data_IF_093890729532
#
_entry.id   IF_093890729532
#
_cell.length_a   1.000
_cell.length_b   1.000
_cell.length_c   1.000
_cell.angle_alpha   90.00
_cell.angle_beta   90.00
_cell.angle_gamma   90.00
#
_symmetry.space_group_name_H-M   'P 1'
#
loop_
_entity.id
_entity.type
_entity.pdbx_description
1 polymer ?
#
# COMPACT_ATOMS: atom_id res chain seq x y z
N UNK A 1 -18.50 14.69 12.71
CA UNK A 1 -17.39 14.53 13.13
C UNK A 1 -16.05 15.62 12.62
N UNK A 2 -15.29 16.23 13.78
CA UNK A 2 -14.32 17.12 13.58
C UNK A 2 -12.76 16.44 13.32
N UNK A 3 -11.99 16.85 12.80
CA UNK A 3 -11.12 16.67 12.35
C UNK A 3 -9.69 15.49 13.22
N UNK A 4 -10.11 16.54 14.60
CA UNK A 4 -9.10 15.75 15.75
C UNK A 4 -9.91 14.41 16.31
N UNK A 5 -11.20 14.16 15.85
CA UNK A 5 -11.89 12.97 16.26
C UNK A 5 -11.55 12.20 15.40
N UNK A 6 -11.14 12.58 14.10
CA UNK A 6 -10.91 11.50 12.90
C UNK A 6 -9.48 11.15 13.31
N UNK A 7 -9.10 12.17 13.19
CA UNK A 7 -7.28 12.00 13.84
C UNK A 7 -6.62 10.67 15.07
N UNK A 8 -7.63 11.00 15.59
CA UNK A 8 -7.61 9.87 17.07
C UNK A 8 -8.44 8.25 16.78
N UNK A 9 -9.52 8.51 15.97
CA UNK A 9 -9.66 7.23 15.30
C UNK A 9 -9.00 6.32 14.52
N UNK A 10 -7.96 7.22 13.58
CA UNK A 10 -7.43 6.67 12.72
C UNK A 10 -5.92 6.39 13.28
N UNK A 11 -5.46 6.91 14.26
CA UNK A 11 -4.60 6.68 14.99
C UNK A 11 -4.28 5.56 15.84
N UNK A 12 -5.60 4.92 16.06
CA UNK A 12 -5.62 3.57 16.53
C UNK A 12 -5.88 2.67 15.55
N UNK A 13 -5.90 2.66 14.81
CA UNK A 13 -5.48 0.84 13.18
C UNK A 13 -4.21 2.02 12.66
N UNK A 14 -3.76 2.75 12.20
CA UNK A 14 -2.67 3.43 11.53
C UNK A 14 -1.41 3.89 12.48
N UNK A 15 -1.50 3.67 13.56
CA UNK A 15 -0.40 4.20 14.38
C UNK A 15 0.12 5.70 14.01
N UNK A 16 1.41 6.11 14.52
CA UNK A 16 1.80 7.28 14.62
C UNK A 16 2.10 7.87 12.97
N UNK A 17 1.59 9.01 12.71
CA UNK A 17 2.17 9.35 11.23
C UNK A 17 3.47 10.00 11.12
N UNK A 18 4.38 10.23 11.89
CA UNK A 18 5.89 10.39 11.80
C UNK A 18 6.39 9.06 11.96
N UNK A 19 6.74 8.38 12.68
CA UNK A 19 6.95 6.97 12.58
C UNK A 19 6.49 6.02 11.01
N UNK A 20 4.90 6.31 10.96
CA UNK A 20 4.69 5.47 9.54
C UNK A 20 5.54 6.38 8.66
N UNK A 21 5.38 7.20 8.50
CA UNK A 21 6.30 8.15 7.36
C UNK A 21 7.64 7.88 6.89
N UNK A 22 8.54 7.34 8.01
CA UNK A 22 9.61 7.35 8.02
C UNK A 22 9.96 5.69 7.30
N UNK A 23 9.16 4.84 8.12
CA UNK A 23 9.04 3.16 7.69
C UNK A 23 8.74 3.20 6.01
N UNK A 24 7.51 4.25 5.80
CA UNK A 24 7.13 4.09 4.44
C UNK A 24 8.05 4.06 3.47
N UNK A 25 8.74 5.16 3.56
CA UNK A 25 9.60 5.60 2.87
C UNK A 25 10.82 4.92 2.60
N UNK A 26 11.52 4.03 3.60
CA UNK A 26 12.07 3.15 3.78
C UNK A 26 11.93 1.88 2.48
N UNK A 27 10.49 1.43 3.02
CA UNK A 27 9.64 0.48 1.94
C UNK A 27 10.16 0.81 1.22
N UNK A 28 9.59 2.66 0.62
CA UNK A 28 9.56 2.81 -0.85
C UNK A 28 11.05 2.92 -1.86
N UNK A 29 11.89 2.95 -0.71
CA UNK A 29 14.03 2.92 -1.37
C UNK A 29 13.92 1.67 -2.15
N UNK A 30 13.20 0.68 -1.45
CA UNK A 30 13.20 -0.80 -2.17
C UNK A 30 12.85 -0.67 -3.61
N UNK A 31 11.39 0.02 -3.74
CA UNK A 31 10.38 -0.25 -5.06
C UNK A 31 11.36 0.94 -5.92
N UNK A 32 11.65 2.00 -5.44
CA UNK A 32 12.28 3.12 -6.12
C UNK A 32 13.70 2.01 -7.14
N UNK A 33 14.58 1.23 -6.18
CA UNK A 33 15.55 1.11 -6.76
C UNK A 33 15.42 -0.05 -7.44
N UNK A 34 14.41 -0.48 -8.03
CA UNK A 34 14.01 -1.61 -9.16
C UNK A 34 13.30 -1.24 -9.94
N UNK A 35 12.70 0.18 -10.04
CA UNK A 35 11.25 1.35 -10.76
C UNK A 35 11.79 0.89 -12.11
N UNK A 36 12.70 0.83 -12.98
CA UNK A 36 12.87 0.76 -14.23
C UNK A 36 12.48 -1.13 -14.90
N UNK A 37 11.82 -2.02 -14.23
CA UNK A 37 11.08 -3.02 -14.33
C UNK A 37 9.64 -3.03 -13.88
N UNK A 38 9.21 -2.35 -14.10
CA UNK A 38 8.09 -1.58 -12.98
C UNK A 38 6.99 -0.83 -14.41
N UNK A 39 5.62 -1.14 -14.79
CA UNK A 39 5.22 -0.12 -15.42
C UNK A 39 4.03 0.86 -13.97
N UNK A 40 3.37 1.53 -14.92
CA UNK A 40 2.46 2.51 -13.84
C UNK A 40 1.97 1.90 -13.10
N UNK A 41 1.22 0.60 -13.40
CA UNK A 41 0.17 0.14 -12.66
C UNK A 41 0.67 -0.74 -11.25
N UNK A 42 2.06 -1.13 -12.30
CA UNK A 42 2.64 -1.76 -11.18
C UNK A 42 3.34 -1.16 -9.75
N UNK A 43 4.23 0.12 -10.06
CA UNK A 43 4.61 1.26 -9.18
C UNK A 43 3.43 1.88 -8.60
N UNK A 44 2.24 2.17 -8.62
CA UNK A 44 0.96 1.99 -8.25
C UNK A 44 0.42 1.95 -7.13
N UNK A 45 0.19 0.16 -7.67
CA UNK A 45 0.07 -0.96 -6.77
C UNK A 45 0.98 -0.88 -5.57
N UNK A 46 2.46 -1.53 -6.01
CA UNK A 46 3.56 -1.50 -4.72
C UNK A 46 3.08 -0.38 -4.00
N UNK A 47 3.25 0.59 -4.40
CA UNK A 47 2.82 1.99 -3.55
C UNK A 47 1.83 1.76 -2.44
N UNK A 48 0.46 1.78 -3.03
CA UNK A 48 -0.46 1.20 -2.13
C UNK A 48 -0.44 -0.07 -0.99
N UNK A 49 0.71 -0.88 -1.52
CA UNK A 49 0.74 -2.24 -0.92
C UNK A 49 1.67 -1.53 0.50
N UNK A 50 2.58 -0.92 -0.31
CA UNK A 50 3.94 -0.16 1.07
C UNK A 50 3.09 0.70 2.14
N UNK A 51 1.63 1.30 1.64
CA UNK A 51 0.97 2.00 2.42
C UNK A 51 0.60 1.41 3.82
N UNK A 52 0.01 0.09 3.35
CA UNK A 52 -0.72 -1.01 4.29
C UNK A 52 -0.05 -1.55 4.74
N UNK A 53 1.21 -2.38 4.60
CA UNK A 53 2.31 -2.85 5.63
C UNK A 53 2.94 -2.27 6.67
N UNK A 54 2.63 -0.94 6.36
CA UNK A 54 3.41 0.61 7.33
C UNK A 54 2.09 1.05 8.23
N UNK A 55 1.14 0.53 8.01
CA UNK A 55 -0.34 0.41 8.95
C UNK A 55 -0.52 -0.80 9.90
N UNK A 56 0.15 -1.64 9.39
CA UNK A 56 0.23 -2.89 10.17
C UNK A 56 1.42 -2.89 10.82
N UNK A 57 2.72 -2.38 10.40
CA UNK A 57 4.15 -2.13 10.91
C UNK A 57 4.01 -1.21 12.64
N UNK A 58 3.06 -0.31 12.26
CA UNK A 58 3.33 0.71 12.95
C UNK A 58 2.28 0.79 14.13
N UNK A 59 0.37 0.68 13.57
CA UNK A 59 -0.53 0.29 13.61
C UNK A 59 -1.20 -0.71 14.32
N UNK A 60 -2.42 -1.07 13.70
CA UNK A 60 -3.30 -2.38 14.49
C UNK A 60 -2.73 -3.35 13.34
N UNK A 61 -2.03 -4.35 13.76
CA UNK A 61 -1.90 -5.81 12.76
C UNK A 61 -2.94 -6.22 12.32
N UNK A 62 -4.10 -6.49 13.58
CA UNK A 62 -5.47 -6.99 13.54
C UNK A 62 -6.41 -6.79 12.66
N UNK A 63 -6.17 -5.31 12.44
CA UNK A 63 -7.18 -4.94 11.69
C UNK A 63 -7.27 -5.55 10.37
N UNK A 64 -7.88 -5.97 9.60
CA UNK A 64 -8.67 -6.71 8.39
C UNK A 64 -8.39 -6.26 7.28
N UNK A 65 -8.97 -4.87 7.30
CA UNK A 65 -9.07 -3.89 6.04
C UNK A 65 -7.94 -3.71 5.35
N UNK A 66 -6.59 -3.67 6.11
CA UNK A 66 -5.51 -3.52 5.90
C UNK A 66 -5.06 -4.69 4.67
N UNK A 67 -5.24 -6.18 5.26
CA UNK A 67 -4.88 -7.09 4.41
C UNK A 67 -5.58 -7.55 3.50
N UNK A 68 -6.65 -7.16 3.11
CA UNK A 68 -7.79 -7.28 2.43
C UNK A 68 -7.56 -6.27 1.46
N UNK A 69 -7.00 -4.91 1.74
CA UNK A 69 -6.68 -3.81 0.68
C UNK A 69 -5.13 -4.46 -0.28
N UNK A 70 -4.40 -5.25 0.72
CA UNK A 70 -3.24 -5.71 0.00
C UNK A 70 -3.96 -6.41 -1.05
N UNK A 71 -4.71 -7.31 -0.73
CA UNK A 71 -4.96 -8.53 -1.80
C UNK A 71 -5.67 -8.20 -2.84
N UNK A 72 -6.11 -6.88 -2.66
CA UNK A 72 -7.07 -5.93 -3.67
C UNK A 72 -5.66 -5.28 -4.44
N UNK A 73 -4.92 -4.48 -4.37
CA UNK A 73 -4.13 -3.86 -4.89
C UNK A 73 -3.42 -5.10 -5.53
N UNK A 74 -2.40 -6.39 -5.37
CA UNK A 74 -2.21 -6.89 -5.51
C UNK A 74 -2.24 -7.92 -6.91
N UNK A 75 -4.01 -7.77 -6.92
CA UNK A 75 -4.95 -8.11 -7.58
C UNK A 75 -5.03 -7.16 -8.87
N UNK A 76 -5.02 -6.18 -8.60
CA UNK A 76 -5.14 -4.99 -9.57
C UNK A 76 -3.82 -4.94 -10.29
N UNK A 77 -2.61 -4.80 -9.78
CA UNK A 77 -1.28 -4.61 -10.04
C UNK A 77 -0.66 -5.69 -10.72
N UNK A 78 -1.36 -6.75 -10.58
CA UNK A 78 -0.68 -8.00 -11.43
C UNK A 78 -1.80 -8.18 -12.33
N UNK A 79 -3.08 -7.25 -12.47
CA UNK A 79 -4.21 -7.58 -13.43
C UNK A 79 -4.84 -9.07 -13.55
N UNK A 80 -4.84 -9.80 -12.34
CA UNK A 80 -5.38 -11.24 -11.85
C UNK A 80 -6.71 -11.14 -12.15
N UNK A 81 -7.39 -10.24 -12.21
CA UNK A 81 -8.87 -10.22 -12.12
C UNK A 81 -9.62 -9.95 -13.76
N UNK A 82 -8.34 -10.30 -14.61
CA UNK A 82 -8.57 -10.32 -16.55
C UNK A 82 -8.04 -11.20 -16.90
N UNK A 83 -9.40 -12.09 -17.27
CA UNK A 83 -9.30 -13.07 -18.10
C UNK A 83 -8.88 -13.74 -19.12
N UNK A 84 -7.82 -12.16 -20.12
CA UNK A 84 -7.85 -12.17 -21.31
C UNK A 84 -6.44 -11.30 -21.14
N UNK A 85 -5.29 -11.80 -21.11
CA UNK A 85 -3.63 -11.20 -21.40
C UNK A 85 -4.25 -10.68 -22.49
N UNK A 86 -4.79 -9.02 -23.07
CA UNK A 86 -4.08 -8.92 -24.19
C UNK A 86 -2.68 -8.08 -24.15
N UNK A 87 -2.12 -8.67 -25.30
CA UNK A 87 -0.84 -9.13 -25.20
C UNK A 87 -0.02 -7.76 -24.83
N UNK A 88 1.25 -7.84 -24.07
CA UNK A 88 2.43 -6.95 -24.00
C UNK A 88 2.76 -6.42 -25.10
N UNK A 89 2.64 -5.22 -25.16
CA UNK A 89 3.59 -4.39 -26.06
C UNK A 89 3.92 -3.52 -25.03
N UNK A 90 5.12 -3.82 -24.83
CA UNK A 90 6.62 -3.13 -24.31
C UNK A 90 6.81 -1.94 -24.73
#
# INVERSE_FOLDING_TARGET
>A
MNINETLSEREKTHGDFYQGAIIFDSLMEIVKNHEENLNVSHRYALTMIMGKITRILEGNAFEPDHWRDIAGYATLGGRLNVTERKDETI
#
